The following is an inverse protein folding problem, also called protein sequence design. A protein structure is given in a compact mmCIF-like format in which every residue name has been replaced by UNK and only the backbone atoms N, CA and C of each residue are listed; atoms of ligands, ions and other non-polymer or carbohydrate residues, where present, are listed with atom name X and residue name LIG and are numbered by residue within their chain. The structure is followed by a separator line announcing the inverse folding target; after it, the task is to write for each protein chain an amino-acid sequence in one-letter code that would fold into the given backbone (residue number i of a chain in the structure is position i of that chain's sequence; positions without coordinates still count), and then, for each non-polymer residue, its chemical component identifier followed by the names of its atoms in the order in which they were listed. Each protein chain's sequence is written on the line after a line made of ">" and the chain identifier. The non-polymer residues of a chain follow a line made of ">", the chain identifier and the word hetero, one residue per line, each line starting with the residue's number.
data_IF_994648432107
#
_entry.id   IF_994648432107
#
_cell.length_a   1.000
_cell.length_b   1.000
_cell.length_c   1.000
_cell.angle_alpha   90.00
_cell.angle_beta   90.00
_cell.angle_gamma   90.00
#
_symmetry.space_group_name_H-M   'P 1'
#
loop_
_entity.id
_entity.type
_entity.pdbx_description
1 polymer ?
#
# COMPACT_ATOMS: atom_id res chain seq x y z
N UNK A 1 -9.40 9.03 6.05
CA UNK A 1 -8.88 9.79 4.78
C UNK A 1 -7.87 10.74 4.98
N UNK A 2 -8.11 11.45 6.36
CA UNK A 2 -6.99 12.96 6.22
C UNK A 2 -5.68 12.41 6.37
N UNK A 3 -5.72 10.96 7.74
CA UNK A 3 -4.55 10.39 8.01
C UNK A 3 -3.20 9.84 6.59
N UNK A 4 -3.84 9.23 5.77
CA UNK A 4 -3.60 8.42 4.39
C UNK A 4 -3.38 9.67 3.48
N UNK A 5 -4.09 10.80 3.43
CA UNK A 5 -3.74 11.82 2.53
C UNK A 5 -2.45 12.74 2.57
N UNK A 6 -2.16 12.48 4.23
CA UNK A 6 -0.46 13.29 4.47
C UNK A 6 0.19 12.63 4.20
N UNK A 7 -0.02 10.79 4.55
CA UNK A 7 1.13 10.38 3.89
C UNK A 7 1.56 9.92 2.73
N UNK A 8 0.91 10.57 2.00
CA UNK A 8 0.91 10.19 0.37
C UNK A 8 1.67 12.06 0.12
N UNK A 9 1.22 12.59 0.52
CA UNK A 9 1.95 14.17 0.25
C UNK A 9 3.49 14.32 1.15
N UNK A 10 3.76 13.48 2.00
CA UNK A 10 4.91 13.39 2.57
C UNK A 10 5.86 12.25 1.20
N UNK A 11 5.37 11.57 0.69
CA UNK A 11 5.96 10.79 0.13
C UNK A 11 6.32 11.36 -1.61
N UNK A 12 5.32 12.12 -1.98
CA UNK A 12 5.41 13.66 -3.21
C UNK A 12 6.42 14.16 -2.87
N UNK A 13 5.97 14.61 -1.76
CA UNK A 13 7.55 15.70 -1.54
C UNK A 13 8.61 15.45 -1.83
N UNK A 14 8.97 14.18 -0.78
CA UNK A 14 10.56 13.57 -1.17
C UNK A 14 10.46 13.32 -2.49
N UNK A 15 9.74 12.91 -3.63
CA UNK A 15 9.64 12.41 -4.98
C UNK A 15 10.06 13.57 -6.00
N UNK A 16 9.65 14.44 -5.09
CA UNK A 16 10.00 15.74 -5.94
C UNK A 16 11.43 16.19 -5.67
N UNK A 17 12.38 15.85 -4.94
CA UNK A 17 13.56 16.04 -4.71
C UNK A 17 14.55 15.56 -5.51
N UNK A 18 14.33 14.24 -5.81
CA UNK A 18 14.84 13.90 -7.02
C UNK A 18 15.08 14.33 -8.72
N UNK A 19 14.23 14.90 -8.53
CA UNK A 19 14.37 16.07 -9.97
C UNK A 19 14.54 17.65 -9.28
N UNK A 20 15.15 17.83 -8.41
CA UNK A 20 15.67 19.09 -8.10
C UNK A 20 17.79 18.99 -7.49
N UNK A 21 18.24 19.75 -8.08
CA UNK A 21 19.60 20.08 -8.22
C UNK A 21 20.10 21.48 -8.02
N UNK A 22 20.98 21.74 -6.93
CA UNK A 22 20.81 23.48 -6.35
C UNK A 22 19.76 24.28 -6.23
N UNK A 23 18.02 23.52 -5.54
CA UNK A 23 16.88 24.47 -5.47
C UNK A 23 16.69 24.57 -6.89
N UNK A 24 16.90 24.09 -8.04
CA UNK A 24 16.39 24.51 -9.28
C UNK A 24 15.75 22.73 -9.57
N UNK A 25 14.79 22.87 -10.47
CA UNK A 25 14.17 22.03 -11.01
C UNK A 25 14.92 21.33 -12.13
N UNK A 26 15.42 20.52 -12.62
CA UNK A 26 16.50 19.92 -13.96
C UNK A 26 16.23 18.95 -14.32
N UNK A 27 15.00 18.18 -13.99
CA UNK A 27 13.85 16.96 -14.32
C UNK A 27 12.39 17.25 -13.71
N UNK A 28 11.71 15.94 -14.40
CA UNK A 28 10.40 15.64 -14.11
C UNK A 28 10.35 13.90 -14.14
N UNK A 29 11.28 13.51 -14.23
CA UNK A 29 11.28 12.54 -14.64
C UNK A 29 11.13 11.15 -13.23
N UNK A 30 11.09 11.70 -12.07
CA UNK A 30 10.79 10.87 -11.11
C UNK A 30 9.56 11.31 -10.68
N UNK A 31 9.30 12.19 -10.91
CA UNK A 31 7.68 12.52 -10.82
C UNK A 31 6.74 11.78 -11.84
N UNK A 32 7.04 12.06 -12.77
CA UNK A 32 5.96 11.34 -13.59
C UNK A 32 6.53 9.53 -14.03
N UNK A 33 7.63 9.23 -13.59
CA UNK A 33 7.56 7.74 -12.85
C UNK A 33 6.94 6.81 -12.11
N UNK A 34 7.27 7.75 -10.93
CA UNK A 34 6.07 7.77 -9.69
C UNK A 34 4.65 8.00 -10.04
N UNK A 35 4.41 8.60 -10.68
CA UNK A 35 3.24 9.57 -10.76
C UNK A 35 2.35 8.30 -11.62
N UNK A 36 3.05 8.13 -12.76
CA UNK A 36 2.18 6.91 -13.58
C UNK A 36 2.23 5.70 -12.60
N UNK A 37 3.17 4.91 -12.08
CA UNK A 37 3.08 3.53 -11.35
C UNK A 37 2.41 3.90 -10.37
N UNK A 38 2.51 4.92 -9.64
CA UNK A 38 1.30 5.13 -8.20
C UNK A 38 0.06 4.68 -9.24
N UNK A 39 -0.79 5.27 -10.12
CA UNK A 39 -1.84 5.31 -10.75
C UNK A 39 -1.93 3.88 -10.81
N UNK A 40 -1.45 3.22 -11.52
CA UNK A 40 -1.46 1.98 -12.11
C UNK A 40 -1.65 1.15 -10.70
N UNK A 41 -0.53 1.22 -9.91
CA UNK A 41 -0.77 0.23 -8.50
C UNK A 41 -2.68 0.54 -7.83
N UNK A 42 -2.78 1.87 -8.00
CA UNK A 42 -4.41 2.35 -7.65
C UNK A 42 -5.40 1.58 -8.00
N UNK A 43 -4.83 0.99 -9.52
CA UNK A 43 -6.29 0.59 -10.67
C UNK A 43 -6.12 -0.99 -10.27
N UNK A 44 -4.90 -1.68 -9.74
CA UNK A 44 -4.93 -2.84 -9.39
C UNK A 44 -5.61 -3.03 -8.08
N UNK A 45 -4.98 -1.73 -6.77
CA UNK A 45 -5.92 -2.06 -5.51
C UNK A 45 -7.42 -2.14 -5.44
N UNK A 46 -7.92 -1.67 -6.86
CA UNK A 46 -9.24 -1.59 -6.71
C UNK A 46 -9.92 -3.17 -6.50
N UNK A 47 -9.76 -3.59 -7.18
CA UNK A 47 -9.93 -5.61 -7.29
C UNK A 47 -9.90 -5.66 -5.40
N UNK A 48 -8.62 -5.57 -4.55
CA UNK A 48 -8.53 -5.76 -3.22
C UNK A 48 -9.49 -5.09 -2.57
N UNK A 49 -9.88 -3.69 -2.97
CA UNK A 49 -11.17 -3.05 -2.33
C UNK A 49 -12.46 -3.53 -2.43
N UNK A 50 -12.84 -3.80 -3.65
CA UNK A 50 -13.84 -4.88 -3.62
C UNK A 50 -14.06 -5.91 -2.88
N UNK A 51 -12.89 -6.85 -2.69
CA UNK A 51 -12.90 -7.95 -1.72
C UNK A 51 -13.47 -7.36 -0.61
N UNK A 52 -12.84 -6.30 -0.03
CA UNK A 52 -12.76 -5.94 1.36
C UNK A 52 -14.14 -5.16 1.47
N UNK A 53 -14.72 -4.63 0.80
CA UNK A 53 -15.93 -4.22 1.30
C UNK A 53 -16.76 -5.15 0.97
N UNK A 54 -16.79 -6.69 0.55
CA UNK A 54 -17.68 -7.76 0.62
C UNK A 54 -17.30 -8.14 2.47
N UNK A 55 -16.14 -8.30 2.43
CA UNK A 55 -15.78 -8.90 3.71
C UNK A 55 -16.40 -7.86 4.98
N UNK A 56 -16.66 -6.89 4.87
CA UNK A 56 -16.68 -5.94 5.80
C UNK A 56 -18.17 -6.44 5.63
N UNK A 57 -18.73 -6.08 4.76
CA UNK A 57 -20.36 -6.78 4.79
C UNK A 57 -21.13 -8.41 5.06
N UNK A 58 -19.58 -8.94 4.49
CA UNK A 58 -20.12 -10.47 5.22
C UNK A 58 -20.22 -10.64 6.67
N UNK A 59 -19.00 -9.76 7.36
CA UNK A 59 -18.65 -9.67 8.63
C UNK A 59 -19.70 -9.58 9.72
N UNK A 60 -20.21 -8.22 9.46
CA UNK A 60 -21.70 -7.57 9.73
C UNK A 60 -22.92 -8.09 9.78
N UNK A 61 -23.03 -8.67 8.51
CA UNK A 61 -24.75 -9.56 8.26
C UNK A 61 -24.27 -10.85 9.62
N UNK A 62 -23.12 -11.83 9.78
CA UNK A 62 -23.14 -12.92 10.59
C UNK A 62 -22.77 -12.33 11.61
N UNK A 63 -22.34 -11.41 12.42
CA UNK A 63 -21.90 -10.86 13.59
C UNK A 63 -24.03 -10.56 14.36
N UNK A 64 -24.60 -9.66 13.58
CA UNK A 64 -25.94 -9.32 13.44
C UNK A 64 -26.71 -10.82 13.57
N UNK A 65 -26.22 -11.54 12.57
CA UNK A 65 -27.20 -12.99 12.96
C UNK A 65 -26.84 -14.37 14.32
N UNK A 66 -25.58 -13.66 15.12
CA UNK A 66 -24.96 -14.54 15.79
C UNK A 66 -24.38 -15.63 15.19
N UNK A 67 -23.75 -15.75 13.80
CA UNK A 67 -23.26 -16.76 13.04
C UNK A 67 -21.65 -16.75 13.42
N UNK A 68 -20.90 -16.84 14.30
CA UNK A 68 -19.68 -16.78 14.77
C UNK A 68 -18.56 -17.52 14.13
N UNK A 69 -18.96 -18.66 13.84
CA UNK A 69 -18.69 -20.09 13.08
C UNK A 69 -18.60 -19.50 11.86
N UNK A 70 -19.79 -19.04 11.34
CA UNK A 70 -19.43 -18.19 9.61
C UNK A 70 -18.26 -17.81 9.77
N UNK A 71 -18.68 -16.97 10.23
CA UNK A 71 -17.62 -15.45 10.47
C UNK A 71 -15.86 -16.30 10.24
N UNK A 72 -15.23 -17.09 10.92
CA UNK A 72 -14.36 -17.77 11.11
C UNK A 72 -13.69 -18.33 9.76
N UNK A 73 -14.90 -19.24 9.38
CA UNK A 73 -15.07 -19.70 7.89
C UNK A 73 -14.48 -19.11 7.10
N UNK A 74 -15.48 -17.97 7.03
CA UNK A 74 -15.19 -17.02 5.74
C UNK A 74 -14.09 -16.31 5.89
N UNK A 75 -13.58 -15.75 7.16
CA UNK A 75 -12.51 -14.90 7.10
C UNK A 75 -11.42 -15.86 6.63
N UNK A 76 -11.12 -17.26 7.10
CA UNK A 76 -10.33 -18.23 6.94
C UNK A 76 -9.81 -18.18 5.33
N UNK A 77 -11.25 -18.30 4.61
CA UNK A 77 -11.57 -18.50 3.29
C UNK A 77 -10.87 -16.88 2.39
N UNK A 78 -11.26 -16.28 2.91
CA UNK A 78 -11.05 -15.11 2.56
C UNK A 78 -9.02 -14.65 2.30
N UNK A 79 -8.04 -15.42 3.38
CA UNK A 79 -7.03 -15.05 3.59
C UNK A 79 -6.69 -15.99 2.22
N UNK A 80 -7.18 -16.61 1.53
CA UNK A 80 -6.69 -17.48 0.38
C UNK A 80 -7.56 -16.45 -0.65
N UNK A 81 -8.31 -16.07 -0.74
CA UNK A 81 -8.81 -15.19 -2.03
C UNK A 81 -8.26 -13.78 -2.17
N UNK A 82 -7.83 -13.16 -0.93
CA UNK A 82 -6.88 -12.07 -1.00
C UNK A 82 -5.32 -12.28 -1.44
N UNK A 83 -5.04 -13.71 -1.02
CA UNK A 83 -3.72 -13.92 -1.57
C UNK A 83 -3.48 -14.10 -3.13
N UNK A 84 -4.71 -14.69 -3.54
CA UNK A 84 -5.21 -14.97 -5.10
C UNK A 84 -5.16 -13.74 -6.01
N UNK A 85 -5.70 -12.95 -5.19
CA UNK A 85 -5.73 -11.52 -5.75
C UNK A 85 -4.86 -10.85 -5.72
N UNK A 86 -4.40 -10.86 -4.58
CA UNK A 86 -3.12 -10.56 -4.63
C UNK A 86 -1.92 -10.52 -5.90
N UNK A 87 -1.60 -12.23 -5.79
CA UNK A 87 -1.09 -12.58 -6.80
C UNK A 87 -1.20 -12.29 -8.34
N UNK A 88 -2.37 -12.32 -8.47
CA UNK A 88 -3.03 -11.79 -9.85
C UNK A 88 -2.46 -9.89 -10.21
N UNK A 89 -2.69 -9.60 -8.84
CA UNK A 89 -2.17 -7.77 -8.99
C UNK A 89 -0.81 -8.29 -8.98
N UNK A 90 -0.07 -8.84 -8.13
CA UNK A 90 1.49 -8.70 -8.32
C UNK A 90 1.75 -9.10 -10.22
N UNK A 91 1.11 -10.22 -10.84
CA UNK A 91 1.61 -10.90 -11.87
C UNK A 91 1.59 -9.65 -12.65
N UNK A 92 0.03 -8.66 -13.14
CA UNK A 92 -0.19 -7.53 -13.77
C UNK A 92 0.12 -6.72 -13.78
N UNK A 93 0.94 -6.40 -12.48
CA UNK A 93 1.56 -5.10 -12.12
C UNK A 93 3.79 -5.70 -12.80
N UNK A 94 3.68 -6.79 -12.80
CA UNK A 94 5.17 -7.10 -13.23
C UNK A 94 5.05 -7.14 -14.81
N UNK A 95 4.17 -7.76 -15.60
CA UNK A 95 3.49 -8.13 -16.95
C UNK A 95 3.11 -6.53 -17.67
N UNK A 96 3.28 -5.76 -16.49
CA UNK A 96 2.75 -3.98 -17.29
C UNK A 96 4.36 -3.74 -17.49
N UNK A 97 5.57 -3.90 -16.87
CA UNK A 97 6.61 -3.17 -17.15
C UNK A 97 7.36 -3.79 -18.25
N UNK A 98 6.89 -4.57 -18.79
CA UNK A 98 7.43 -5.15 -20.07
C UNK A 98 6.77 -4.57 -20.93
N UNK A 99 7.86 -3.44 -21.80
CA UNK A 99 7.80 -2.62 -22.98
C UNK A 99 7.06 -1.09 -22.24
N UNK A 100 6.94 -0.92 -20.94
CA UNK A 100 6.61 -0.03 -20.49
C UNK A 100 5.24 0.38 -19.83
N UNK A 101 4.79 -0.10 -20.43
CA UNK A 101 3.17 -0.80 -20.95
C UNK A 101 2.16 0.36 -19.85
N UNK A 102 2.34 0.51 -18.80
CA UNK A 102 1.64 1.50 -17.88
C UNK A 102 2.38 2.45 -17.73
N UNK A 103 3.35 3.44 -18.03
CA UNK A 103 4.06 4.25 -18.53
C UNK A 103 3.16 5.09 -19.61
N UNK A 104 2.99 4.26 -20.73
CA UNK A 104 2.26 4.59 -21.69
C UNK A 104 0.82 5.03 -21.78
N UNK A 105 0.46 4.25 -20.52
CA UNK A 105 -1.15 4.79 -20.27
C UNK A 105 -1.91 6.04 -19.39
N UNK A 106 -0.47 6.85 -19.02
CA UNK A 106 -0.50 7.62 -17.80
C UNK A 106 0.06 9.12 -18.84
N UNK A 107 1.01 8.49 -19.79
CA UNK A 107 2.09 9.51 -19.96
C UNK A 107 1.87 9.70 -21.24
N UNK A 108 1.97 10.99 -21.93
CA UNK A 108 2.41 11.34 -23.44
C UNK A 108 3.97 10.49 -23.50
N UNK A 109 4.11 10.26 -25.05
CA UNK A 109 5.23 9.75 -25.49
C UNK A 109 6.59 10.38 -25.33
N UNK A 110 6.40 11.91 -25.05
CA UNK A 110 7.50 12.78 -25.10
C UNK A 110 8.37 12.65 -23.41
N UNK A 111 7.38 12.54 -22.62
CA UNK A 111 7.44 11.99 -21.01
C UNK A 111 8.01 10.81 -20.78
N UNK A 112 7.87 9.95 -21.58
CA UNK A 112 8.68 8.38 -21.22
C UNK A 112 10.05 8.67 -21.93
N UNK A 113 10.54 9.34 -20.93
CA UNK A 113 12.36 9.00 -21.10
C UNK A 113 13.26 8.00 -20.26
N UNK A 114 14.27 7.77 -20.88
CA UNK A 114 15.07 6.52 -19.70
C UNK A 114 14.66 6.67 -18.60
N UNK A 115 15.02 7.64 -17.60
CA UNK A 115 14.80 8.43 -16.60
C UNK A 115 13.45 7.90 -16.18
N UNK A 116 12.12 8.59 -16.64
CA UNK A 116 11.36 8.18 -16.67
C UNK A 116 10.80 6.53 -16.12
N UNK A 117 11.45 5.72 -17.10
CA UNK A 117 11.32 4.42 -16.96
C UNK A 117 11.84 4.03 -15.72
N UNK A 118 13.30 4.41 -15.87
CA UNK A 118 14.21 4.13 -14.81
C UNK A 118 13.47 4.32 -13.12
N UNK A 119 12.89 5.14 -12.96
CA UNK A 119 12.12 5.52 -11.83
C UNK A 119 11.04 5.09 -11.15
N UNK A 120 9.66 5.05 -12.82
CA UNK A 120 9.06 3.98 -12.61
C UNK A 120 8.80 2.77 -12.48
N UNK A 121 9.56 2.00 -13.39
CA UNK A 121 10.42 0.59 -13.44
C UNK A 121 11.21 0.02 -11.23
N UNK A 122 11.71 1.30 -10.75
CA UNK A 122 11.95 1.15 -9.67
C UNK A 122 10.64 0.83 -8.84
N UNK A 123 9.88 1.44 -8.85
CA UNK A 123 8.66 2.02 -7.77
C UNK A 123 7.70 0.65 -7.81
N UNK A 124 7.78 0.22 -8.70
CA UNK A 124 6.69 -1.08 -9.44
C UNK A 124 7.44 -2.30 -9.28
N UNK A 125 8.92 -2.40 -8.99
CA UNK A 125 9.56 -3.98 -8.46
C UNK A 125 9.49 -3.52 -7.17
N UNK A 126 9.68 -2.85 -6.14
CA UNK A 126 9.25 -2.78 -4.87
C UNK A 126 7.87 -2.88 -4.73
N UNK A 127 7.41 -2.30 -4.85
CA UNK A 127 5.67 -2.42 -4.53
C UNK A 127 4.99 -3.56 -4.78
N UNK A 128 5.08 -4.07 -6.34
CA UNK A 128 4.83 -5.22 -6.75
C UNK A 128 4.84 -6.50 -5.59
N UNK A 129 6.32 -6.25 -5.43
CA UNK A 129 7.14 -7.64 -4.78
C UNK A 129 6.35 -7.68 -3.41
N UNK A 130 6.19 -6.53 -2.53
CA UNK A 130 5.50 -6.73 -1.28
C UNK A 130 4.24 -6.12 -1.38
N UNK A 131 3.15 -6.70 -2.55
CA UNK A 131 1.86 -6.33 -2.38
C UNK A 131 1.03 -7.22 -1.51
N UNK A 132 1.68 -8.11 -1.06
CA UNK A 132 1.25 -9.00 -0.09
C UNK A 132 0.21 -8.67 1.13
N UNK A 133 1.27 -7.45 1.56
CA UNK A 133 1.46 -6.79 2.97
C UNK A 133 -0.02 -5.83 2.51
N UNK A 134 -0.01 -5.63 1.57
CA UNK A 134 -1.17 -4.51 0.99
C UNK A 134 -2.79 -5.64 0.69
N UNK A 135 -2.27 -6.55 0.23
CA UNK A 135 -3.45 -7.79 0.59
C UNK A 135 -3.87 -7.87 1.95
N UNK A 136 -3.49 -7.83 2.95
CA UNK A 136 -3.39 -8.31 4.65
C UNK A 136 -3.52 -7.13 4.85
N UNK A 137 -3.66 -5.58 4.42
CA UNK A 137 -4.20 -4.44 5.05
C UNK A 137 -5.50 -4.59 4.81
N UNK A 138 -5.74 -4.58 3.44
CA UNK A 138 -7.46 -4.58 3.01
C UNK A 138 -8.51 -5.85 3.67
N UNK A 139 -7.76 -6.79 3.98
CA UNK A 139 -8.29 -8.22 4.63
C UNK A 139 -8.60 -8.01 6.15
N UNK A 140 -7.42 -7.68 6.78
CA UNK A 140 -7.93 -7.20 8.17
C UNK A 140 -8.21 -5.99 8.65
N UNK A 141 -8.34 -5.08 7.90
CA UNK A 141 -8.70 -3.72 8.13
C UNK A 141 -10.33 -4.20 8.07
N UNK A 142 -11.02 -4.91 6.94
CA UNK A 142 -12.21 -4.90 6.66
C UNK A 142 -12.97 -5.58 7.35
N UNK A 143 -12.20 -6.54 7.88
CA UNK A 143 -12.54 -8.09 8.69
C UNK A 143 -13.29 -7.03 10.26
N UNK A 144 -12.11 -6.16 10.88
CA UNK A 144 -12.03 -5.19 11.84
C UNK A 144 -13.16 -4.48 11.99
N UNK A 145 -13.67 -4.04 10.62
CA UNK A 145 -14.09 -2.96 10.36
C UNK A 145 -16.15 -3.69 10.38
N UNK A 146 -15.93 -4.66 9.82
CA UNK A 146 -17.55 -5.69 10.14
C UNK A 146 -17.53 -5.85 11.22
N UNK A 147 -16.82 -6.20 12.52
CA UNK A 147 -17.09 -6.07 14.05
C UNK A 147 -17.34 -4.65 14.45
N UNK A 148 -17.48 -3.76 13.75
CA UNK A 148 -17.67 -2.31 14.21
C UNK A 148 -16.25 -2.24 15.42
N UNK A 149 -15.40 -2.09 15.49
CA UNK A 149 -14.18 -1.92 16.38
C UNK A 149 -13.63 -0.64 15.59
N UNK A 150 -13.78 0.36 15.62
CA UNK A 150 -12.98 1.38 14.40
C UNK A 150 -11.91 2.17 15.50
N UNK A 151 -11.84 1.65 16.47
CA UNK A 151 -10.38 2.69 16.93
C UNK A 151 -9.10 1.45 16.76
N UNK A 152 -9.81 0.22 16.50
CA UNK A 152 -8.36 -0.40 15.81
C UNK A 152 -7.66 -0.15 14.69
N UNK A 153 -8.68 0.35 13.72
CA UNK A 153 -8.21 1.07 12.39
C UNK A 153 -8.30 1.94 12.50
N UNK A 154 -8.18 3.05 13.40
CA UNK A 154 -7.56 4.10 13.22
C UNK A 154 -6.15 3.98 13.67
N UNK A 155 -6.02 2.87 14.60
CA UNK A 155 -4.51 2.64 15.41
C UNK A 155 -3.64 1.80 13.88
N UNK A 156 -4.42 1.33 13.44
CA UNK A 156 -3.45 0.38 12.13
C UNK A 156 -3.18 1.58 11.05
N UNK A 157 -4.01 3.30 10.89
CA UNK A 157 -4.03 3.54 10.27
C UNK A 157 -2.77 4.75 10.77
N UNK A 158 -2.23 5.22 12.10
CA UNK A 158 -1.49 5.88 12.57
C UNK A 158 0.08 4.97 12.53
N UNK A 159 -0.37 3.68 13.02
CA UNK A 159 0.96 2.96 12.65
C UNK A 159 1.36 3.28 10.87
N UNK A 160 0.56 3.00 9.91
CA UNK A 160 0.70 3.05 8.81
C UNK A 160 1.18 4.58 8.61
N UNK A 161 1.02 5.50 8.41
CA UNK A 161 1.28 6.80 8.79
C UNK A 161 2.88 6.88 9.17
N UNK A 162 3.19 6.53 10.49
CA UNK A 162 4.37 7.08 11.23
C UNK A 162 5.37 6.03 10.41
N UNK A 163 5.08 4.86 10.08
CA UNK A 163 6.05 4.12 9.37
C UNK A 163 6.06 4.78 7.74
N UNK A 164 5.64 5.20 7.24
CA UNK A 164 5.65 6.07 6.12
C UNK A 164 6.71 6.96 6.14
N UNK A 165 6.00 7.98 7.02
CA UNK A 165 6.83 9.27 7.33
C UNK A 165 8.47 8.98 7.74
N UNK A 166 8.51 8.00 8.58
CA UNK A 166 9.95 7.58 8.70
C UNK A 166 10.54 7.04 7.95
N UNK A 167 9.86 6.28 7.31
CA UNK A 167 10.98 5.19 6.13
C UNK A 167 10.99 6.25 5.05
N UNK A 168 10.13 7.23 4.61
CA UNK A 168 10.52 8.41 3.62
C UNK A 168 10.98 9.35 3.65
N UNK A 169 11.81 9.74 4.70
CA UNK A 169 12.38 10.72 5.34
C UNK A 169 13.67 10.19 5.75
N UNK A 170 13.98 8.87 6.13
CA UNK A 170 15.08 8.48 6.80
C UNK A 170 15.46 7.21 5.93
N UNK A 171 15.08 7.20 5.44
CA UNK A 171 15.40 5.82 4.47
C UNK A 171 16.25 6.61 3.01
N UNK A 172 15.78 7.05 2.13
CA UNK A 172 16.39 7.90 1.20
C UNK A 172 17.53 9.10 1.55
N UNK A 173 17.63 9.44 2.59
CA UNK A 173 18.89 10.32 3.23
C UNK A 173 20.39 9.76 3.58
N UNK A 174 19.29 8.37 4.11
CA UNK A 174 20.37 7.42 4.85
C UNK A 174 21.12 7.08 3.89
N UNK A 175 20.41 6.34 2.37
CA UNK A 175 20.94 6.05 1.43
C UNK A 175 22.03 6.92 0.07
N UNK A 176 21.59 8.20 0.39
CA UNK A 176 21.84 9.18 -0.64
C UNK A 176 23.12 9.96 0.37
N UNK A 177 23.68 9.39 1.77
CA UNK A 177 24.69 10.03 2.44
C UNK A 177 24.55 11.47 2.95
N UNK A 178 23.03 11.84 2.80
CA UNK A 178 22.69 13.76 2.84
C UNK A 178 21.47 13.91 2.53
N UNK A 179 21.66 15.04 2.23
CA UNK A 179 19.91 15.64 1.01
C UNK A 179 19.99 14.56 0.39
N UNK A 180 18.57 14.66 -0.67
CA UNK A 180 18.27 13.68 -1.24
C UNK A 180 18.15 15.21 -2.67
N UNK A 181 18.40 14.92 -3.37
CA UNK A 181 18.49 15.05 -4.73
C UNK A 181 18.73 14.74 -6.32
N UNK A 182 18.69 15.34 -7.30
CA UNK A 182 18.87 14.87 -8.38
C UNK A 182 20.27 14.17 -8.66
N UNK A 183 20.79 14.20 -8.42
CA UNK A 183 22.51 13.65 -7.94
C UNK A 183 22.18 12.53 -6.88
N UNK A 184 21.23 12.38 -6.00
CA UNK A 184 21.25 10.83 -5.30
C UNK A 184 21.66 10.14 -6.09
N UNK A 185 22.04 8.80 -5.91
CA UNK A 185 21.56 7.59 -6.44
C UNK A 185 20.62 6.54 -6.43
N UNK A 186 20.63 6.32 -7.51
CA UNK A 186 18.67 5.55 -7.89
C UNK A 186 18.84 4.59 -6.65
N UNK A 187 19.80 4.11 -5.89
CA UNK A 187 18.97 3.36 -4.57
C UNK A 187 18.59 4.06 -3.98
N UNK A 188 18.76 5.49 -3.38
CA UNK A 188 18.18 6.55 -2.42
C UNK A 188 16.40 6.39 -3.11
N UNK A 189 16.11 6.54 -4.40
CA UNK A 189 14.98 6.35 -4.56
C UNK A 189 14.60 5.25 -4.67
N UNK A 190 14.98 3.87 -4.61
CA UNK A 190 14.26 2.81 -4.30
C UNK A 190 13.96 2.35 -2.58
N UNK A 191 15.44 3.02 -1.87
CA UNK A 191 15.05 3.29 -0.50
C UNK A 191 13.73 3.80 0.02
N UNK A 192 13.36 5.06 -1.12
CA UNK A 192 12.04 5.80 -0.79
C UNK A 192 10.66 4.55 -1.25
N UNK A 193 10.78 3.89 -1.97
CA UNK A 193 9.88 3.29 -2.57
C UNK A 193 9.46 2.32 -1.69
N UNK A 194 10.09 1.85 -0.60
CA UNK A 194 9.60 1.19 1.00
C UNK A 194 8.66 1.03 1.82
N UNK A 195 8.38 2.93 1.33
CA UNK A 195 7.97 4.19 1.88
C UNK A 195 6.19 3.22 2.43
N UNK A 196 5.72 2.48 1.15
CA UNK A 196 4.43 2.55 1.32
C UNK A 196 4.38 0.74 1.74
N UNK A 197 5.40 -0.02 1.11
CA UNK A 197 5.34 -1.52 1.85
C UNK A 197 5.72 -1.75 3.26
N UNK A 198 6.45 -0.97 3.44
CA UNK A 198 6.64 -0.60 5.16
C UNK A 198 5.57 -0.24 6.40
N UNK A 199 4.47 0.82 5.50
CA UNK A 199 3.89 1.53 5.87
C UNK A 199 2.23 -0.17 6.25
N UNK A 200 2.45 -0.42 5.15
CA UNK A 200 1.51 -1.60 4.85
C UNK A 200 1.59 -3.01 6.04
N UNK A 201 2.70 -3.00 5.96
CA UNK A 201 3.41 -4.42 7.26
C UNK A 201 3.34 -3.77 8.60
N UNK A 202 3.84 -2.33 9.04
CA UNK A 202 3.12 -2.22 9.81
C UNK A 202 1.74 -1.64 10.69
N UNK A 203 0.95 -1.62 9.32
CA UNK A 203 -0.39 -1.29 9.43
C UNK A 203 -1.16 -2.93 10.07
N UNK A 204 -0.65 -4.01 9.17
CA UNK A 204 -1.34 -5.64 9.35
C UNK A 204 -0.72 -6.10 10.47
N UNK A 205 1.03 -5.91 11.32
CA UNK A 205 1.30 -5.92 12.71
C UNK A 205 -0.11 -5.40 13.58
N UNK A 206 -0.25 -3.84 13.28
CA UNK A 206 -1.09 -4.16 14.52
C UNK A 206 -2.85 -4.51 14.29
N UNK A 207 -3.09 -4.83 12.80
CA UNK A 207 -4.30 -5.30 12.67
C UNK A 207 -4.50 -6.51 13.08
N UNK A 208 -3.41 -7.74 12.76
CA UNK A 208 -3.23 -9.02 13.18
C UNK A 208 -4.11 -9.06 14.79
N UNK A 209 -3.78 -8.42 15.54
CA UNK A 209 -3.94 -8.43 16.79
C UNK A 209 -5.64 -8.72 17.28
N UNK A 210 -6.03 -7.55 16.46
CA UNK A 210 -7.58 -7.45 17.00
C UNK A 210 -7.91 -8.36 15.99
N UNK A 211 -8.19 -8.92 14.86
CA UNK A 211 -8.19 -9.87 13.59
C UNK A 211 -7.83 -11.45 14.61
N UNK A 212 -7.02 -11.64 14.97
CA UNK A 212 -6.71 -13.00 15.74
C UNK A 212 -7.57 -12.68 17.19
N UNK A 213 -8.10 -12.07 17.94
CA UNK A 213 -8.39 -11.76 18.86
C UNK A 213 -10.38 -12.03 18.99
N UNK A 214 -10.72 -11.11 18.04
CA UNK A 214 -11.82 -10.74 17.35
C UNK A 214 -12.57 -11.10 16.12
N UNK A 215 -11.79 -12.06 15.89
CA UNK A 215 -12.02 -12.55 14.22
C UNK A 215 -12.39 -14.02 14.41
N UNK A 216 -10.74 -14.50 14.52
CA UNK A 216 -10.31 -15.83 14.04
C UNK A 216 -10.67 -16.50 15.78
N UNK A 217 -10.88 -16.23 16.55
CA UNK A 217 -11.11 -16.51 18.08
C UNK A 217 -12.56 -16.17 18.50
N UNK A 218 -13.13 -15.71 17.82
CA UNK A 218 -14.67 -15.00 18.03
C UNK A 218 -15.76 -16.44 18.64
N UNK A 219 -16.40 -15.87 19.64
CA UNK A 219 -17.04 -16.77 20.13
C UNK A 219 -18.83 -16.25 20.84
N UNK A 220 -19.60 -16.85 21.15
CA UNK A 220 -21.04 -16.49 21.69
C UNK A 220 -20.60 -15.35 22.87
N UNK A 221 -19.38 -15.71 23.66
CA UNK A 221 -18.90 -14.22 24.86
C UNK A 221 -19.17 -13.22 24.08
N UNK A 222 -18.38 -13.06 23.12
CA UNK A 222 -17.76 -11.69 22.40
C UNK A 222 -19.32 -10.73 22.48
N UNK A 223 -20.96 -11.22 22.24
CA UNK A 223 -21.64 -10.66 22.26
C UNK A 223 -21.99 -9.32 24.16
N UNK A 224 -21.50 -10.50 25.28
CA UNK A 224 -21.30 -10.03 25.88
C UNK A 224 -19.69 -8.51 26.92
N UNK A 225 -19.08 -8.58 25.96
CA UNK A 225 -17.90 -7.60 26.30
C UNK A 225 -18.26 -6.66 25.67
#
# INVERSE_FOLDING_TARGET
>A
FSVLAIGIIVVQSVVVKFDILDGQMVSNAAQNGFGAANKFTGSLMTLLNGLGSAMTSFVAQNLGAGNFERIRKGARQALVMFAIATAISTALGFLSTIGNFYLHLFLSADKVTADTIRFGNGYMRVDMSLMLFLGGVFLLRNCVQGIGKPQFILGGGVAELVARVLVCLLLPAAVAGGEVSAAAPHAAYVALCLADPMAWFAADLVMMIPFVRNILKMDYRYLYK
#
